data_IF_329186413152
#
_entry.id   IF_329186413152
#
_cell.length_a   1.000
_cell.length_b   1.000
_cell.length_c   1.000
_cell.angle_alpha   90.00
_cell.angle_beta   90.00
_cell.angle_gamma   90.00
#
_symmetry.space_group_name_H-M   'P 1'
#
loop_
_entity.id
_entity.type
_entity.pdbx_description
1 polymer ?
#
# COMPACT_ATOMS: atom_id res chain seq x y z
N UNK A 1 13.83 -28.64 37.24
CA UNK A 1 13.51 -29.02 35.52
C UNK A 1 12.23 -27.80 35.01
N UNK A 2 12.41 -27.34 33.86
CA UNK A 2 10.94 -27.63 32.63
C UNK A 2 10.48 -25.87 32.85
N UNK A 3 11.27 -25.73 32.26
CA UNK A 3 10.29 -24.05 31.91
C UNK A 3 9.33 -24.09 30.95
N UNK A 4 8.02 -23.23 30.95
CA UNK A 4 7.42 -23.03 29.91
C UNK A 4 7.15 -21.40 29.55
N UNK A 5 7.57 -21.19 28.30
CA UNK A 5 7.61 -19.83 27.94
C UNK A 5 6.53 -20.54 26.95
N UNK A 6 5.54 -19.52 26.71
CA UNK A 6 4.56 -19.72 25.39
C UNK A 6 3.36 -18.82 25.56
N UNK A 7 3.80 -17.47 25.07
CA UNK A 7 2.55 -16.52 25.21
C UNK A 7 2.34 -15.83 23.56
N UNK A 8 2.28 -16.59 22.46
CA UNK A 8 2.39 -16.29 21.32
C UNK A 8 1.06 -15.71 21.50
N UNK A 9 1.47 -14.43 20.89
CA UNK A 9 0.33 -12.62 20.67
C UNK A 9 0.06 -13.18 19.40
N UNK A 10 -1.43 -13.56 19.33
CA UNK A 10 -2.09 -14.03 18.03
C UNK A 10 -2.00 -12.20 17.30
N UNK A 11 -1.01 -12.38 16.50
CA UNK A 11 -1.16 -11.09 15.61
C UNK A 11 -3.00 -11.19 14.98
N UNK A 12 -3.92 -10.41 15.36
CA UNK A 12 -5.25 -9.76 14.92
C UNK A 12 -4.86 -9.78 13.10
N UNK A 13 -4.63 -10.73 12.10
CA UNK A 13 -4.95 -10.30 10.99
C UNK A 13 -5.94 -9.37 10.39
N UNK A 14 -6.16 -8.40 10.33
CA UNK A 14 -7.01 -7.94 9.79
C UNK A 14 -7.52 -8.01 8.68
N UNK A 15 -9.09 -8.91 8.77
CA UNK A 15 -9.51 -9.47 7.85
C UNK A 15 -10.44 -8.43 6.86
N UNK A 16 -9.58 -8.30 5.73
CA UNK A 16 -10.60 -7.56 4.62
C UNK A 16 -11.32 -8.60 4.25
N UNK A 17 -13.41 -8.35 4.53
CA UNK A 17 -14.11 -9.45 3.69
C UNK A 17 -13.93 -9.74 2.62
N UNK A 18 -13.28 -8.45 1.14
CA UNK A 18 -13.01 -9.01 0.00
C UNK A 18 -11.44 -8.49 -0.75
N UNK A 19 -11.08 -9.03 -1.26
CA UNK A 19 -9.82 -8.97 -1.58
C UNK A 19 -9.74 -7.37 -2.47
N UNK A 20 -8.23 -6.74 -2.06
CA UNK A 20 -8.35 -5.41 -3.08
C UNK A 20 -8.07 -5.36 -3.70
N UNK A 21 -8.31 -5.00 -4.77
CA UNK A 21 -7.82 -4.83 -6.37
C UNK A 21 -8.14 -3.60 -6.80
N UNK A 22 -6.56 -3.18 -7.77
CA UNK A 22 -6.17 -1.99 -7.72
C UNK A 22 -6.36 -1.56 -9.21
N UNK A 23 -6.29 -1.05 -9.95
CA UNK A 23 -6.47 -0.77 -11.81
C UNK A 23 -4.72 -0.15 -11.78
N UNK A 24 -4.22 0.20 -10.71
CA UNK A 24 -2.70 0.69 -10.70
C UNK A 24 -2.27 -0.19 -11.57
N UNK A 25 -1.39 0.35 -12.88
CA UNK A 25 -0.37 -0.92 -13.36
C UNK A 25 0.98 -0.73 -12.68
N UNK A 26 1.10 0.59 -11.84
CA UNK A 26 2.30 0.36 -11.29
C UNK A 26 2.56 0.53 -9.64
N UNK A 27 3.09 0.51 -8.65
CA UNK A 27 3.12 0.66 -7.56
C UNK A 27 4.41 0.85 -7.13
N UNK A 28 4.98 2.54 -6.84
CA UNK A 28 6.28 2.50 -6.21
C UNK A 28 6.29 3.19 -4.94
N UNK A 29 7.40 2.53 -4.03
CA UNK A 29 7.10 2.90 -2.77
C UNK A 29 8.66 3.44 -2.47
N UNK A 30 9.25 4.44 -2.42
CA UNK A 30 10.24 5.08 -2.21
C UNK A 30 10.65 5.35 -0.64
N UNK A 31 11.38 4.82 0.42
CA UNK A 31 11.11 5.20 1.64
C UNK A 31 12.46 4.74 2.76
N UNK A 32 12.29 5.72 3.90
CA UNK A 32 14.01 5.67 4.45
C UNK A 32 13.97 4.19 5.36
N UNK A 33 15.15 3.83 5.32
CA UNK A 33 15.40 2.56 6.30
C UNK A 33 14.57 2.16 7.70
N UNK A 34 14.81 3.59 8.03
CA UNK A 34 14.39 3.75 9.91
C UNK A 34 12.70 4.04 9.78
N UNK A 35 12.20 4.31 8.66
CA UNK A 35 10.45 4.35 8.65
C UNK A 35 9.97 3.50 8.52
N UNK A 36 9.39 3.49 10.22
CA UNK A 36 8.76 2.53 10.81
C UNK A 36 7.26 1.50 10.36
N UNK A 37 6.51 3.23 10.02
CA UNK A 37 5.08 3.10 9.45
C UNK A 37 5.44 2.37 8.17
N UNK A 38 6.00 2.25 7.07
CA UNK A 38 6.06 2.26 5.56
C UNK A 38 6.46 0.80 5.93
N UNK A 39 7.58 0.38 6.98
CA UNK A 39 7.69 -1.22 7.00
C UNK A 39 6.76 -1.95 7.49
N UNK A 40 6.17 -1.51 8.61
CA UNK A 40 4.45 -1.75 8.93
C UNK A 40 2.96 -1.81 7.70
N UNK A 41 3.43 -1.30 6.65
CA UNK A 41 2.90 -0.93 6.13
C UNK A 41 2.87 -2.17 4.98
N UNK A 42 4.52 -2.11 4.15
CA UNK A 42 5.08 -3.34 3.45
C UNK A 42 4.59 -5.02 3.99
N UNK A 43 5.19 -4.99 5.25
CA UNK A 43 4.45 -6.51 5.94
C UNK A 43 3.39 -6.66 5.88
N UNK A 44 2.10 -5.77 6.55
CA UNK A 44 0.80 -6.19 6.45
C UNK A 44 0.10 -6.23 5.10
N UNK A 45 0.44 -5.23 4.43
CA UNK A 45 -0.26 -4.98 3.51
C UNK A 45 0.06 -5.00 1.83
N UNK A 46 1.42 -4.81 1.87
CA UNK A 46 1.93 -5.49 0.44
C UNK A 46 1.89 -6.49 -0.51
N UNK A 47 1.89 -7.57 0.96
CA UNK A 47 1.89 -9.10 0.28
C UNK A 47 0.62 -9.32 -0.10
N UNK A 48 -0.35 -8.98 0.30
CA UNK A 48 -2.08 -9.06 0.05
C UNK A 48 -2.47 -8.14 -1.33
N UNK A 49 -1.98 -7.29 -1.37
CA UNK A 49 -2.41 -6.20 -2.73
C UNK A 49 -1.14 -7.43 -4.14
N UNK A 50 -0.27 -7.38 -3.73
CA UNK A 50 0.50 -8.39 -4.97
C UNK A 50 -0.52 -9.88 -5.61
N UNK A 51 -0.92 -10.55 -3.60
CA UNK A 51 -1.24 -11.87 -4.22
C UNK A 51 -2.63 -11.86 -5.48
N UNK A 52 -3.69 -10.23 -5.14
CA UNK A 52 -4.39 -9.93 -5.65
C UNK A 52 -4.85 -9.07 -6.96
N UNK A 53 -3.15 -8.36 -7.43
CA UNK A 53 -2.86 -7.79 -8.65
C UNK A 53 -2.19 -8.01 -9.28
N UNK A 54 -2.26 -7.57 -10.67
CA UNK A 54 -1.36 -7.84 -11.75
C UNK A 54 -0.61 -6.36 -11.69
N UNK A 55 0.11 -5.66 -11.10
CA UNK A 55 0.80 -4.78 -11.19
C UNK A 55 1.98 -4.63 -11.19
N UNK A 56 3.19 -3.89 -11.27
CA UNK A 56 4.71 -3.60 -11.05
C UNK A 56 5.14 -3.31 -10.17
N UNK A 57 5.55 -3.99 -8.78
CA UNK A 57 5.87 -3.46 -7.82
C UNK A 57 7.25 -3.23 -7.65
N UNK A 58 7.62 -2.15 -7.30
CA UNK A 58 9.03 -1.20 -7.02
C UNK A 58 8.92 -0.52 -5.46
N UNK A 59 10.45 -1.18 -4.93
CA UNK A 59 10.35 -0.86 -3.70
C UNK A 59 12.18 -0.13 -3.20
N UNK A 60 11.91 0.95 -3.41
CA UNK A 60 12.81 1.95 -3.19
C UNK A 60 13.76 2.34 -1.57
N UNK A 61 14.72 1.72 -1.29
CA UNK A 61 15.05 2.45 0.41
C UNK A 61 16.04 3.86 0.24
N UNK A 62 15.91 4.94 0.42
CA UNK A 62 16.86 5.80 0.48
C UNK A 62 17.33 6.62 1.66
N UNK A 63 18.46 7.17 1.33
CA UNK A 63 18.95 7.62 2.67
C UNK A 63 19.03 8.88 2.59
N UNK A 64 18.55 9.84 2.06
CA UNK A 64 17.92 11.15 1.85
C UNK A 64 17.03 11.18 0.45
N UNK A 65 16.29 12.17 0.67
CA UNK A 65 14.99 12.83 -0.28
C UNK A 65 13.93 12.64 0.44
N UNK A 66 12.50 12.61 0.03
CA UNK A 66 10.92 12.44 0.08
C UNK A 66 11.00 11.34 0.02
N UNK A 67 10.23 10.75 1.02
CA UNK A 67 9.22 9.49 1.20
C UNK A 67 8.20 9.59 0.73
N UNK A 68 7.85 8.56 -0.72
CA UNK A 68 6.86 8.79 -0.98
C UNK A 68 5.93 7.55 -1.44
N UNK A 69 4.66 7.58 -2.37
CA UNK A 69 4.10 6.62 -2.87
C UNK A 69 3.92 6.55 -3.95
N UNK A 70 4.51 6.22 -5.38
CA UNK A 70 3.47 6.78 -6.32
C UNK A 70 2.72 5.21 -7.41
N UNK A 71 1.51 6.23 -7.85
CA UNK A 71 0.83 4.81 -8.03
C UNK A 71 0.23 5.28 -9.70
N UNK A 72 0.88 4.31 -10.63
CA UNK A 72 0.99 4.84 -11.73
C UNK A 72 -0.70 4.01 -12.77
N UNK A 73 -1.36 4.93 -13.26
CA UNK A 73 -2.16 4.24 -14.52
C UNK A 73 -1.92 4.88 -15.72
N UNK A 74 -0.93 4.00 -16.60
CA UNK A 74 -0.65 4.21 -17.90
C UNK A 74 -0.03 5.32 -18.21
N UNK A 75 -0.63 6.80 -17.90
CA UNK A 75 -0.37 8.08 -18.44
C UNK A 75 0.03 8.80 -17.74
N UNK A 76 -1.08 8.77 -17.03
CA UNK A 76 -0.87 9.15 -15.05
C UNK A 76 -0.41 8.71 -14.16
N UNK A 77 0.37 9.89 -13.29
CA UNK A 77 0.77 9.18 -12.01
C UNK A 77 0.14 9.94 -11.01
N UNK A 78 -0.21 9.26 -9.89
CA UNK A 78 -0.24 9.94 -8.65
C UNK A 78 0.66 9.80 -7.46
N UNK A 79 1.03 11.26 -6.39
CA UNK A 79 1.70 10.73 -5.49
C UNK A 79 1.07 11.10 -4.17
N UNK A 80 1.46 10.05 -3.27
CA UNK A 80 1.21 9.76 -1.59
C UNK A 80 2.21 10.51 -1.17
N UNK A 81 2.40 12.00 -1.06
CA UNK A 81 3.27 12.42 0.36
C UNK A 81 3.04 11.61 1.96
N UNK A 82 4.22 10.99 2.13
CA UNK A 82 3.80 10.11 3.43
C UNK A 82 3.72 10.59 4.86
N UNK A 83 4.43 12.13 4.71
CA UNK A 83 4.52 12.87 5.94
C UNK A 83 2.89 13.43 6.78
N UNK A 84 1.70 13.22 5.82
CA UNK A 84 0.98 13.27 6.70
C UNK A 84 0.01 11.99 7.53
N UNK A 85 0.59 11.00 6.93
CA UNK A 85 -0.13 9.80 8.14
C UNK A 85 0.78 9.29 8.81
N UNK A 86 0.05 9.03 9.59
CA UNK A 86 0.86 8.90 11.27
C UNK A 86 0.33 6.47 10.72
N UNK A 87 -0.80 5.97 10.02
CA UNK A 87 -1.09 4.62 10.71
C UNK A 87 -0.84 4.23 8.64
N UNK A 88 -0.31 3.10 9.09
CA UNK A 88 -0.26 2.00 8.12
C UNK A 88 -1.71 2.26 6.83
N UNK A 89 -2.61 2.35 7.96
CA UNK A 89 -3.97 1.75 7.39
C UNK A 89 -4.77 3.23 6.69
N UNK A 90 -4.40 4.02 7.10
CA UNK A 90 -4.50 5.80 6.13
C UNK A 90 -3.79 5.98 4.92
N UNK A 91 -2.70 4.99 4.63
CA UNK A 91 -1.99 4.97 3.41
C UNK A 91 -2.60 4.01 2.54
N UNK A 92 -3.21 2.72 3.07
CA UNK A 92 -4.18 2.18 2.39
C UNK A 92 -5.26 2.74 1.72
N UNK A 93 -5.59 3.06 2.71
CA UNK A 93 -7.28 3.96 2.34
C UNK A 93 -6.89 4.95 1.37
N UNK A 94 -6.17 5.98 1.52
CA UNK A 94 -5.34 6.85 0.12
C UNK A 94 -5.36 6.47 -0.95
N UNK A 95 -4.68 5.04 -1.05
CA UNK A 95 -4.57 4.40 -1.98
C UNK A 95 -5.47 3.86 -2.89
N UNK A 96 -6.43 3.80 -1.86
CA UNK A 96 -7.77 2.68 -2.15
C UNK A 96 -8.98 4.11 -2.69
N UNK A 97 -8.70 5.30 -2.15
CA UNK A 97 -9.66 6.62 -2.72
C UNK A 97 -9.26 6.77 -3.95
N UNK A 98 -7.50 6.76 -4.06
CA UNK A 98 -7.07 7.34 -5.54
C UNK A 98 -7.51 6.44 -6.85
N UNK A 99 -7.51 5.03 -6.62
CA UNK A 99 -7.81 3.84 -7.14
C UNK A 99 -9.40 4.11 -7.66
N UNK A 100 -10.42 4.03 -6.78
CA UNK A 100 -11.69 4.83 -7.11
C UNK A 100 -12.43 5.84 -7.62
N UNK A 101 -11.36 6.97 -7.57
CA UNK A 101 -10.98 7.96 -8.41
C UNK A 101 -11.20 7.88 -9.96
N UNK A 102 -9.77 7.15 -10.19
CA UNK A 102 -9.57 6.88 -11.41
C UNK A 102 -10.40 5.62 -11.77
N UNK A 103 -11.26 4.78 -11.49
CA UNK A 103 -12.26 4.14 -11.99
C UNK A 103 -13.66 4.47 -12.61
N UNK A 104 -14.11 5.71 -11.26
CA UNK A 104 -15.50 6.41 -11.51
C UNK A 104 -14.63 7.47 -13.28
N UNK A 105 -13.58 7.94 -12.93
CA UNK A 105 -13.44 8.97 -14.36
C UNK A 105 -13.15 8.25 -15.72
N UNK A 106 -12.59 6.55 -15.44
CA UNK A 106 -12.39 5.58 -16.52
C UNK A 106 -14.10 5.47 -16.93
N UNK A 107 -14.93 5.25 -16.33
CA UNK A 107 -16.35 5.09 -16.71
C UNK A 107 -16.77 6.52 -17.05
N UNK A 108 -16.56 7.26 -16.70
CA UNK A 108 -17.52 8.27 -17.11
C UNK A 108 -16.78 8.60 -18.90
N UNK A 109 -15.72 8.05 -19.16
CA UNK A 109 -15.12 8.61 -20.26
C UNK A 109 -15.77 7.52 -21.32
N UNK A 110 -15.94 6.12 -20.74
CA UNK A 110 -16.49 5.27 -21.86
C UNK A 110 -18.04 5.23 -21.93
N UNK A 111 -18.87 6.14 -21.37
CA UNK A 111 -20.31 6.56 -21.38
C UNK A 111 -20.38 7.54 -22.45
N UNK A 112 -19.49 8.55 -23.25
CA UNK A 112 -19.77 9.36 -24.31
C UNK A 112 -19.31 8.94 -25.45
#
# INVERSE_FOLDING_TARGET
MSSIFLGTARVRQLAFSKPIRLLCGVLNITFHSENTLLREFHRNFVPRLLKNNDFTFNSNIIKEGQESIRLSYGSKDHFINLNFYQFPHQILQRILDIDNYERERNDSQTAN
#
